data_IF_304551657468
#
_entry.id   IF_304551657468
#
_cell.length_a   1.000
_cell.length_b   1.000
_cell.length_c   1.000
_cell.angle_alpha   90.00
_cell.angle_beta   90.00
_cell.angle_gamma   90.00
#
_symmetry.space_group_name_H-M   'P 1'
#
loop_
_entity.id
_entity.type
_entity.pdbx_description
1 polymer ?
#
# COMPACT_ATOMS: atom_id res chain seq x y z
N UNK A 1 -1.93 3.05 4.37
CA UNK A 1 -2.32 2.26 3.40
C UNK A 1 -3.89 2.20 2.81
N UNK A 2 -4.34 2.46 3.32
CA UNK A 2 -5.66 2.09 2.94
C UNK A 2 -6.30 3.34 1.45
N UNK A 3 -6.16 4.47 1.78
CA UNK A 3 -6.10 5.29 0.44
C UNK A 3 -5.19 4.62 -1.09
N UNK A 4 -4.33 4.02 -0.59
CA UNK A 4 -3.69 3.19 -1.57
C UNK A 4 -4.81 1.66 -1.83
N UNK A 5 -5.00 0.86 -1.17
CA UNK A 5 -6.09 0.32 -1.39
C UNK A 5 -7.27 0.26 -1.94
N UNK A 6 -7.96 1.73 -1.41
CA UNK A 6 -9.11 2.17 -2.25
C UNK A 6 -9.24 2.51 -3.47
N UNK A 7 -7.76 3.31 -3.54
CA UNK A 7 -7.50 3.58 -5.48
C UNK A 7 -7.35 2.56 -6.25
N UNK A 8 -6.75 1.38 -5.58
CA UNK A 8 -6.43 -0.36 -5.87
C UNK A 8 -7.61 -0.76 -7.12
N UNK A 9 -8.75 -0.56 -5.76
CA UNK A 9 -9.97 -0.97 -6.02
C UNK A 9 -11.12 -0.65 -7.09
N UNK A 10 -10.75 0.66 -6.72
CA UNK A 10 -11.35 1.46 -7.56
C UNK A 10 -11.10 1.42 -9.18
N UNK A 11 -10.00 1.45 -9.29
CA UNK A 11 -8.94 0.53 -10.72
C UNK A 11 -8.83 -1.10 -10.64
N UNK A 12 -9.88 -2.18 -9.99
CA UNK A 12 -10.24 -3.65 -9.95
C UNK A 12 -8.63 -3.89 -9.43
N UNK A 13 -7.98 -3.64 -8.96
CA UNK A 13 -6.81 -4.53 -8.77
C UNK A 13 -6.93 -4.62 -7.04
N UNK A 14 -7.34 -6.14 -6.72
CA UNK A 14 -7.43 -6.59 -5.44
C UNK A 14 -6.13 -6.63 -4.77
N UNK A 15 -5.73 -5.65 -3.18
CA UNK A 15 -4.89 -6.31 -2.76
C UNK A 15 -5.07 -6.02 -0.93
N UNK A 16 -3.92 -6.54 -0.07
CA UNK A 16 -4.46 -5.77 1.32
C UNK A 16 -3.40 -4.98 1.99
N UNK A 17 -3.73 -4.54 3.31
CA UNK A 17 -2.98 -3.65 3.83
C UNK A 17 -1.52 -5.19 4.69
N UNK A 18 -1.09 -4.42 5.38
CA UNK A 18 0.45 -5.00 5.60
C UNK A 18 -0.23 -6.00 7.14
N UNK A 19 -1.48 -5.95 7.73
CA UNK A 19 -2.34 -7.02 8.05
C UNK A 19 -3.12 -7.48 7.67
N UNK A 20 -3.29 -8.76 7.22
CA UNK A 20 -3.91 -9.61 6.28
C UNK A 20 -5.58 -9.59 6.57
N UNK A 21 -5.76 -9.35 8.26
CA UNK A 21 -6.69 -8.97 9.20
C UNK A 21 -6.96 -7.85 10.09
N UNK A 22 -7.65 -6.95 8.88
CA UNK A 22 -7.76 -5.49 9.35
C UNK A 22 -9.51 -6.23 9.80
N UNK A 23 -9.56 -6.34 11.27
CA UNK A 23 -10.81 -6.65 11.77
C UNK A 23 -11.49 -5.66 12.22
N UNK A 24 -11.21 -3.89 11.49
CA UNK A 24 -11.57 -2.99 11.81
C UNK A 24 -10.83 -2.23 12.59
N UNK A 25 -9.39 -2.25 12.58
CA UNK A 25 -8.42 -2.03 13.37
C UNK A 25 -7.73 -0.92 12.49
N UNK A 26 -7.32 0.31 12.93
CA UNK A 26 -6.68 0.96 12.35
C UNK A 26 -5.27 1.24 12.75
N UNK A 27 -4.50 -0.37 13.46
CA UNK A 27 -3.31 -0.60 13.92
C UNK A 27 -2.48 -0.78 12.68
N UNK A 28 -1.01 -0.76 12.66
CA UNK A 28 -0.50 -1.45 11.86
C UNK A 28 0.21 -2.85 11.91
N UNK A 29 0.50 -3.30 10.54
CA UNK A 29 1.18 -4.69 10.87
C UNK A 29 1.71 -5.25 12.57
N UNK A 30 1.20 -6.12 13.30
CA UNK A 30 1.80 -6.58 14.73
C UNK A 30 3.18 -6.90 13.78
N UNK A 31 3.55 -7.85 13.02
CA UNK A 31 4.48 -7.96 12.56
C UNK A 31 5.50 -7.66 11.60
N UNK A 32 5.17 -6.21 11.05
CA UNK A 32 5.96 -5.41 10.77
C UNK A 32 6.40 -4.43 11.55
N UNK A 33 6.04 -4.14 13.24
CA UNK A 33 6.30 -3.86 14.69
C UNK A 33 7.10 -4.47 15.03
N UNK A 34 7.07 -6.22 14.78
CA UNK A 34 8.33 -7.07 15.64
C UNK A 34 9.22 -7.01 15.04
N UNK A 35 9.29 -6.99 13.65
CA UNK A 35 10.67 -7.05 13.26
C UNK A 35 11.48 -5.82 13.33
N UNK A 36 10.83 -4.21 13.50
CA UNK A 36 11.87 -3.32 13.82
C UNK A 36 11.25 -2.31 12.79
N UNK A 37 9.95 -2.56 12.14
CA UNK A 37 9.72 -1.27 11.15
C UNK A 37 8.95 -0.28 11.88
N UNK A 38 9.79 0.77 11.51
CA UNK A 38 9.19 2.13 12.80
C UNK A 38 7.34 2.41 12.43
N UNK A 39 6.27 2.66 12.80
CA UNK A 39 5.30 2.73 12.83
C UNK A 39 4.56 3.57 11.38
N UNK A 40 5.40 4.96 11.50
CA UNK A 40 4.79 5.50 10.92
C UNK A 40 5.14 5.31 8.96
N UNK A 41 5.94 4.24 9.04
CA UNK A 41 6.54 3.44 7.57
C UNK A 41 5.17 2.35 7.67
N UNK A 42 5.44 1.43 8.52
CA UNK A 42 4.25 0.03 8.72
C UNK A 42 2.78 0.52 8.30
N UNK A 43 2.40 1.81 8.79
CA UNK A 43 0.88 2.51 8.23
C UNK A 43 0.85 2.35 6.46
N UNK A 44 1.35 2.50 6.01
CA UNK A 44 1.67 2.46 4.58
C UNK A 44 1.90 1.11 3.83
N UNK A 45 2.26 0.55 4.47
CA UNK A 45 2.31 -0.96 4.08
C UNK A 45 1.27 -1.79 2.97
N UNK A 46 1.61 -2.16 2.06
CA UNK A 46 0.82 -3.29 1.32
C UNK A 46 0.91 -4.29 0.87
N UNK A 47 0.35 -5.36 0.36
CA UNK A 47 0.90 -6.63 0.86
C UNK A 47 -0.18 -7.07 -1.00
N UNK A 48 0.46 -7.55 -2.21
CA UNK A 48 0.16 -8.47 -3.14
C UNK A 48 0.52 -9.92 -2.98
N UNK A 49 -0.42 -10.61 -2.82
CA UNK A 49 -0.23 -12.29 -2.85
C UNK A 49 -1.32 -12.65 -3.98
N UNK A 50 0.09 -13.25 -5.27
CA UNK A 50 0.24 -13.78 -6.59
C UNK A 50 -0.46 -15.51 -6.73
N UNK A 51 -1.09 -15.40 -7.16
CA UNK A 51 -1.84 -17.33 -7.98
C UNK A 51 -1.69 -17.07 -9.00
N UNK A 52 -1.91 -18.80 -9.26
CA UNK A 52 -1.38 -19.11 -10.65
C UNK A 52 -2.20 -18.97 -11.90
N UNK A 53 -3.03 -17.95 -11.58
CA UNK A 53 -4.21 -18.06 -12.31
C UNK A 53 -3.81 -15.92 -12.80
N UNK A 54 -2.81 -16.01 -12.26
CA UNK A 54 -2.42 -14.27 -12.56
C UNK A 54 -1.62 -14.15 -13.93
N UNK A 55 -1.71 -13.32 -14.70
CA UNK A 55 -0.90 -13.07 -16.02
C UNK A 55 0.18 -11.82 -15.62
N UNK A 56 0.90 -11.95 -16.62
CA UNK A 56 1.81 -10.59 -17.00
C UNK A 56 1.74 -9.33 -17.47
N UNK A 57 0.41 -9.30 -17.71
CA UNK A 57 0.11 -8.21 -18.34
C UNK A 57 -1.09 -7.62 -17.01
N UNK A 58 -1.49 -8.37 -16.12
CA UNK A 58 -2.25 -7.99 -15.07
C UNK A 58 -1.23 -7.82 -14.19
N UNK A 59 0.07 -8.31 -13.84
CA UNK A 59 0.95 -7.61 -13.14
C UNK A 59 1.57 -6.04 -13.79
N UNK A 60 1.90 -5.97 -14.71
CA UNK A 60 1.82 -4.43 -16.04
C UNK A 60 1.27 -3.84 -15.42
N UNK A 61 -0.25 -3.55 -16.04
CA UNK A 61 -1.04 -3.10 -15.25
C UNK A 61 -1.11 -2.80 -14.09
N UNK A 62 -1.57 -3.83 -12.80
CA UNK A 62 -1.22 -3.44 -11.59
C UNK A 62 -0.01 -2.17 -11.31
N UNK A 63 1.20 -2.61 -11.77
CA UNK A 63 1.92 -1.53 -11.79
C UNK A 63 1.99 -0.06 -12.10
N UNK A 64 1.36 0.52 -13.84
CA UNK A 64 0.97 1.22 -14.02
C UNK A 64 -0.19 1.95 -12.64
N UNK A 65 -0.97 1.21 -12.02
CA UNK A 65 -1.90 2.07 -11.77
C UNK A 65 -1.46 2.13 -9.96
N UNK A 66 -0.46 1.29 -9.72
CA UNK A 66 0.25 1.15 -8.36
C UNK A 66 0.93 2.82 -8.34
N UNK A 67 1.44 2.58 -9.48
CA UNK A 67 2.65 4.03 -9.58
C UNK A 67 2.09 5.62 -9.76
N UNK A 68 0.75 5.33 -10.73
CA UNK A 68 -0.28 6.60 -10.64
C UNK A 68 -0.58 7.43 -8.82
N UNK A 69 -1.13 6.18 -8.42
CA UNK A 69 -1.97 6.18 -6.99
C UNK A 69 -0.82 6.75 -6.23
N UNK A 70 0.07 6.37 -5.88
CA UNK A 70 1.01 6.55 -5.04
C UNK A 70 1.80 7.81 -4.89
N UNK A 71 1.88 8.44 -6.37
CA UNK A 71 2.37 9.61 -6.64
C UNK A 71 1.68 10.39 -6.69
N UNK A 72 -0.12 10.59 -6.69
CA UNK A 72 -1.18 11.18 -6.39
C UNK A 72 -0.86 11.17 -5.25
N UNK A 73 -1.01 10.39 -4.26
CA UNK A 73 -1.09 10.47 -2.96
C UNK A 73 0.36 11.20 -2.17
N UNK A 74 1.57 11.05 -2.43
CA UNK A 74 2.48 11.67 -2.02
C UNK A 74 2.42 13.05 -2.24
N UNK A 75 2.42 13.39 -3.47
CA UNK A 75 1.98 15.01 -3.93
C UNK A 75 0.64 15.34 -3.06
N UNK A 76 -0.18 15.01 -2.53
CA UNK A 76 -1.25 15.72 -1.60
C UNK A 76 -0.61 15.18 -0.09
N UNK A 77 0.55 14.86 0.25
CA UNK A 77 0.69 14.07 1.80
C UNK A 77 1.86 15.38 2.49
N UNK A 78 1.57 16.13 3.54
CA UNK A 78 2.40 16.95 3.56
C UNK A 78 3.60 16.32 4.54
N UNK A 79 3.82 15.19 5.06
CA UNK A 79 4.62 14.59 5.43
C UNK A 79 5.57 13.86 4.26
N UNK A 80 5.40 13.57 3.37
CA UNK A 80 6.10 12.89 2.23
C UNK A 80 7.11 14.46 1.83
N UNK A 81 6.66 15.34 1.86
CA UNK A 81 7.22 16.49 1.44
C UNK A 81 8.10 17.00 2.44
N UNK A 82 8.33 16.69 3.94
CA UNK A 82 9.31 17.34 5.10
C UNK A 82 10.03 16.45 5.20
N UNK A 83 9.94 14.95 4.05
CA UNK A 83 11.10 14.24 4.39
C UNK A 83 12.10 14.23 3.04
N UNK A 84 11.42 15.42 1.99
CA UNK A 84 12.40 15.64 0.92
C UNK A 84 13.81 16.82 1.19
N UNK A 85 13.00 17.52 2.53
CA UNK A 85 14.02 18.72 2.93
C UNK A 85 15.38 18.21 4.38
N UNK A 86 15.19 17.37 4.13
CA UNK A 86 16.33 16.51 4.91
C UNK A 86 16.88 15.72 4.12
#
# INVERSE_FOLDING_TARGET
GESILFSLDLAGVEASSGSACSSGSLEPSHTLLAIGVPVEIAHGSIRFSLGKDNTKEQIDYTLDVLVEVVERLRKMSPLYNVNKEN
#
